data_IF_142694867650
#
_entry.id   IF_142694867650
#
_cell.length_a   1.000
_cell.length_b   1.000
_cell.length_c   1.000
_cell.angle_alpha   90.00
_cell.angle_beta   90.00
_cell.angle_gamma   90.00
#
_symmetry.space_group_name_H-M   'P 1'
#
loop_
_entity.id
_entity.type
_entity.pdbx_description
1 polymer ?
#
# COMPACT_ATOMS: atom_id res chain seq x y z
N UNK A 1 -27.36 19.40 22.39
CA UNK A 1 -25.86 19.28 21.85
C UNK A 1 -25.90 19.27 20.70
N UNK A 2 -24.97 20.15 20.00
CA UNK A 2 -25.04 20.14 18.33
C UNK A 2 -24.15 19.96 18.21
N UNK A 3 -24.84 18.84 16.93
CA UNK A 3 -24.15 17.49 16.06
C UNK A 3 -22.69 18.52 15.46
N UNK A 4 -21.50 18.33 15.88
CA UNK A 4 -20.80 18.35 14.51
C UNK A 4 -19.89 17.38 13.75
N UNK A 5 -20.42 18.00 12.63
CA UNK A 5 -20.17 16.94 11.57
C UNK A 5 -18.32 17.29 11.04
N UNK A 6 -17.60 16.44 11.70
CA UNK A 6 -16.29 17.01 10.82
C UNK A 6 -15.76 16.47 9.35
N UNK A 7 -14.44 16.58 8.93
CA UNK A 7 -14.33 16.86 7.11
C UNK A 7 -13.73 14.80 7.26
N UNK A 8 -13.57 14.08 8.07
CA UNK A 8 -13.11 13.21 8.12
C UNK A 8 -14.45 11.83 7.71
N UNK A 9 -13.82 10.76 7.17
CA UNK A 9 -14.39 9.56 7.29
C UNK A 9 -15.45 9.21 8.64
N UNK A 10 -14.42 9.45 9.48
CA UNK A 10 -15.17 8.23 10.73
C UNK A 10 -15.77 9.40 11.73
N UNK A 11 -15.42 10.77 11.31
CA UNK A 11 -16.62 11.93 12.05
C UNK A 11 -17.93 11.48 11.16
N UNK A 12 -17.69 11.29 10.05
CA UNK A 12 -19.34 11.08 9.33
C UNK A 12 -19.71 9.96 9.76
N UNK A 13 -19.31 8.91 10.38
CA UNK A 13 -19.64 7.54 10.99
C UNK A 13 -19.97 7.90 12.44
N UNK A 14 -19.42 8.77 13.26
CA UNK A 14 -19.50 8.53 14.19
C UNK A 14 -20.85 9.88 14.74
N UNK A 15 -21.26 11.08 13.43
CA UNK A 15 -22.59 11.24 13.28
C UNK A 15 -23.49 10.83 13.16
N UNK A 16 -23.30 9.81 11.91
CA UNK A 16 -24.23 9.14 12.12
C UNK A 16 -24.83 8.56 12.99
N UNK A 17 -24.37 7.48 13.71
CA UNK A 17 -24.07 6.53 14.54
C UNK A 17 -25.00 7.68 15.74
N UNK A 18 -24.54 8.43 16.14
CA UNK A 18 -25.08 9.76 17.18
C UNK A 18 -26.54 10.17 16.72
N UNK A 19 -26.69 10.67 15.46
CA UNK A 19 -28.14 10.93 15.04
C UNK A 19 -29.07 9.72 14.81
N UNK A 20 -28.85 8.66 14.38
CA UNK A 20 -29.38 7.21 14.42
C UNK A 20 -30.10 7.04 16.10
N UNK A 21 -29.14 7.00 16.68
CA UNK A 21 -29.60 6.84 18.16
C UNK A 21 -30.43 7.80 18.89
N UNK A 22 -30.09 9.00 18.64
CA UNK A 22 -30.93 10.17 19.19
C UNK A 22 -32.41 10.20 18.27
N UNK A 23 -32.90 9.64 16.69
CA UNK A 23 -33.74 9.44 16.64
C UNK A 23 -34.30 8.21 16.86
N UNK A 24 -34.21 7.37 17.12
CA UNK A 24 -34.43 5.96 17.90
C UNK A 24 -35.04 6.01 19.35
N UNK A 25 -34.30 6.98 20.32
CA UNK A 25 -34.92 7.15 21.12
C UNK A 25 -36.23 7.89 21.31
N UNK A 26 -36.52 9.03 20.35
CA UNK A 26 -37.57 9.40 20.26
C UNK A 26 -39.12 9.41 19.83
N UNK A 27 -39.83 9.18 21.05
CA UNK A 27 -41.17 8.31 20.26
C UNK A 27 -42.26 9.46 20.19
N UNK A 28 -42.78 8.56 18.54
CA UNK A 28 -44.13 8.97 18.12
C UNK A 28 -44.18 10.00 16.73
N UNK A 29 -42.71 9.95 16.41
CA UNK A 29 -42.54 10.40 15.31
C UNK A 29 -42.37 9.65 13.93
N UNK A 30 -43.18 9.38 12.93
CA UNK A 30 -42.99 8.20 12.08
C UNK A 30 -42.37 8.63 11.19
N UNK A 31 -41.70 10.15 10.49
CA UNK A 31 -40.96 10.95 9.67
C UNK A 31 -39.42 10.18 10.58
N UNK A 32 -39.51 10.74 11.80
CA UNK A 32 -37.76 10.54 12.46
C UNK A 32 -37.34 9.05 12.54
N UNK A 33 -38.40 7.94 12.41
CA UNK A 33 -38.36 6.32 12.19
C UNK A 33 -37.97 6.57 11.01
N UNK A 34 -38.34 7.30 9.92
CA UNK A 34 -37.92 6.51 8.79
C UNK A 34 -36.82 7.00 8.02
N UNK A 35 -36.25 8.37 8.83
CA UNK A 35 -34.96 8.73 8.81
C UNK A 35 -33.89 7.76 9.14
N UNK A 36 -34.14 7.11 10.48
CA UNK A 36 -33.30 6.20 11.46
C UNK A 36 -33.15 4.98 10.49
N UNK A 37 -34.53 4.54 9.82
CA UNK A 37 -34.16 3.60 8.92
C UNK A 37 -33.09 3.84 7.42
N UNK A 38 -33.49 4.85 6.74
CA UNK A 38 -32.62 5.08 5.78
C UNK A 38 -30.89 5.53 6.01
N UNK A 39 -30.72 6.49 7.15
CA UNK A 39 -29.52 6.67 8.05
C UNK A 39 -28.85 5.31 8.22
N UNK A 40 -29.36 4.60 8.61
CA UNK A 40 -29.14 3.27 9.11
C UNK A 40 -28.79 2.03 7.86
N UNK A 41 -28.97 2.16 6.78
CA UNK A 41 -28.68 1.60 5.17
C UNK A 41 -27.73 2.24 5.11
N UNK A 42 -27.28 3.47 5.03
CA UNK A 42 -26.16 4.29 5.02
C UNK A 42 -25.14 3.78 5.54
N UNK A 43 -25.43 4.00 7.18
CA UNK A 43 -24.43 3.62 8.09
C UNK A 43 -23.59 2.23 7.80
N UNK A 44 -24.46 1.07 7.24
CA UNK A 44 -23.89 0.09 7.15
C UNK A 44 -23.22 0.03 5.72
N UNK A 45 -23.90 0.43 4.92
CA UNK A 45 -22.96 0.35 3.61
C UNK A 45 -22.11 1.15 3.53
N UNK A 46 -21.37 2.09 4.33
CA UNK A 46 -19.87 2.71 4.90
C UNK A 46 -19.51 2.08 5.55
N UNK A 47 -19.86 1.42 6.60
CA UNK A 47 -19.03 0.32 7.49
C UNK A 47 -18.63 -0.59 6.53
N UNK A 48 -19.06 -1.61 5.59
CA UNK A 48 -18.65 -2.31 4.59
C UNK A 48 -18.13 -1.67 3.84
N UNK A 49 -17.59 -0.44 3.09
CA UNK A 49 -16.66 0.16 2.65
C UNK A 49 -15.97 0.19 3.34
N UNK A 50 -15.80 0.95 3.90
CA UNK A 50 -14.61 0.83 5.04
C UNK A 50 -13.47 -0.54 5.13
N UNK A 51 -14.28 -1.73 5.73
CA UNK A 51 -13.88 -2.59 5.75
C UNK A 51 -13.21 -3.35 4.76
N UNK A 52 -13.54 -3.26 3.48
CA UNK A 52 -13.25 -3.31 2.33
C UNK A 52 -12.00 -2.53 2.42
N UNK A 53 -11.83 -1.73 2.51
CA UNK A 53 -10.74 -0.11 2.42
C UNK A 53 -9.96 -0.83 3.22
N UNK A 54 -9.65 -1.50 4.53
CA UNK A 54 -8.82 -2.15 5.43
C UNK A 54 -8.12 -2.90 5.05
N UNK A 55 -9.22 -4.15 4.16
CA UNK A 55 -8.92 -4.98 4.02
C UNK A 55 -7.45 -5.05 2.83
N UNK A 56 -8.33 -4.30 1.61
CA UNK A 56 -7.18 -4.09 -0.05
C UNK A 56 -5.82 -3.32 1.16
N UNK A 57 -5.82 -2.24 2.09
CA UNK A 57 -4.83 -1.77 2.56
C UNK A 57 -3.81 -2.72 3.14
N UNK A 58 -4.23 -3.92 3.88
CA UNK A 58 -3.35 -5.10 4.18
C UNK A 58 -2.69 -5.57 3.30
N UNK A 59 -4.01 -6.17 2.14
CA UNK A 59 -3.71 -6.77 1.00
C UNK A 59 -1.92 -6.05 0.43
N UNK A 60 -2.49 -4.46 0.15
CA UNK A 60 -1.10 -4.11 -0.61
C UNK A 60 0.02 -3.90 -0.06
N UNK A 61 -0.28 -3.93 1.52
CA UNK A 61 0.92 -3.98 1.85
C UNK A 61 1.91 -5.45 2.13
N UNK A 62 0.93 -6.71 2.33
CA UNK A 62 1.69 -7.95 2.04
C UNK A 62 2.20 -8.16 0.49
N UNK A 63 1.56 -7.27 -0.67
CA UNK A 63 2.32 -7.26 -2.15
C UNK A 63 3.89 -6.64 -1.95
N UNK A 64 3.13 -5.55 -1.13
CA UNK A 64 4.71 -4.53 -1.58
C UNK A 64 6.05 -5.16 -1.02
N UNK A 65 5.67 -6.11 0.14
CA UNK A 65 6.89 -6.36 1.03
C UNK A 65 7.10 -7.75 0.41
N UNK A 66 6.25 -8.78 -0.41
CA UNK A 66 7.05 -9.66 -1.45
C UNK A 66 7.44 -9.10 -2.42
N UNK A 67 7.29 -7.86 -3.42
CA UNK A 67 7.82 -7.27 -4.10
C UNK A 67 9.19 -6.47 -3.93
N UNK A 68 9.52 -6.07 -2.88
CA UNK A 68 10.41 -5.93 -2.16
C UNK A 68 11.50 -7.11 -2.05
N UNK A 69 10.89 -8.23 -1.22
CA UNK A 69 11.66 -9.46 -0.88
C UNK A 69 12.29 -10.01 -2.63
N UNK A 70 11.24 -10.38 -3.30
CA UNK A 70 11.55 -11.16 -4.31
C UNK A 70 12.67 -9.66 -5.29
N UNK A 71 12.36 -8.37 -5.30
CA UNK A 71 13.43 -7.82 -6.24
C UNK A 71 14.93 -7.85 -5.71
N UNK A 72 15.29 -7.72 -3.85
CA UNK A 72 16.43 -7.87 -3.51
C UNK A 72 16.77 -9.48 -4.26
N UNK A 73 15.98 -10.42 -3.54
CA UNK A 73 16.61 -11.98 -4.15
C UNK A 73 17.20 -11.77 -5.63
N UNK A 74 16.07 -11.05 -6.91
CA UNK A 74 16.79 -11.10 -8.38
C UNK A 74 18.05 -10.13 -8.23
N UNK A 75 18.17 -9.33 -7.72
CA UNK A 75 19.36 -8.40 -7.51
C UNK A 75 20.61 -8.88 -6.73
N UNK A 76 20.27 -10.15 -5.90
CA UNK A 76 21.49 -10.50 -5.32
C UNK A 76 21.89 -11.64 -6.71
N UNK A 77 20.76 -12.78 -7.01
CA UNK A 77 21.23 -13.66 -7.89
C UNK A 77 21.49 -13.16 -9.61
N UNK A 78 20.93 -11.86 -9.93
CA UNK A 78 21.93 -11.03 -10.64
C UNK A 78 23.52 -10.70 -10.27
N UNK A 79 23.91 -9.92 -9.45
CA UNK A 79 25.52 -9.84 -8.61
C UNK A 79 26.38 -11.23 -9.45
N UNK A 80 25.05 -12.54 -8.31
CA UNK A 80 26.16 -13.56 -8.42
C UNK A 80 26.62 -14.43 -9.95
N UNK A 81 25.11 -13.80 -10.48
CA UNK A 81 25.07 -14.78 -12.13
C UNK A 81 26.89 -13.73 -12.78
N UNK A 82 26.98 -12.39 -12.54
CA UNK A 82 27.81 -11.90 -13.29
C UNK A 82 29.00 -11.86 -12.15
N UNK A 83 29.36 -12.01 -11.02
CA UNK A 83 30.41 -12.36 -10.64
C UNK A 83 31.14 -13.75 -11.17
N UNK A 84 29.98 -14.52 -11.07
CA UNK A 84 30.67 -16.32 -12.52
C UNK A 84 30.52 -15.82 -13.58
N UNK A 85 30.21 -15.02 -14.42
CA UNK A 85 30.70 -14.64 -15.99
C UNK A 85 31.92 -13.56 -15.85
N UNK A 86 32.17 -12.76 -15.06
CA UNK A 86 33.41 -12.09 -14.47
C UNK A 86 34.64 -13.45 -14.72
N UNK A 87 34.39 -14.30 -13.63
CA UNK A 87 35.36 -15.55 -13.26
C UNK A 87 35.74 -16.40 -14.31
N UNK A 88 34.71 -16.60 -15.59
CA UNK A 88 34.86 -17.80 -16.72
C UNK A 88 35.61 -16.65 -17.04
N UNK A 89 35.51 -15.96 -17.66
CA UNK A 89 35.69 -14.72 -19.10
C UNK A 89 36.98 -14.06 -18.89
N UNK A 90 36.86 -13.27 -17.43
CA UNK A 90 37.53 -12.29 -17.32
C UNK A 90 36.72 -10.45 -17.06
N UNK A 91 36.82 -9.85 -16.24
CA UNK A 91 35.99 -8.77 -16.17
C UNK A 91 36.16 -7.73 -17.37
N UNK A 92 37.30 -7.79 -18.49
CA UNK A 92 37.06 -6.76 -19.22
C UNK A 92 36.95 -7.60 -20.65
N UNK A 93 36.38 -9.04 -20.91
CA UNK A 93 36.68 -9.52 -21.50
C UNK A 93 35.44 -9.40 -22.36
N UNK A 94 35.72 -9.64 -24.32
CA UNK A 94 34.44 -9.27 -24.83
C UNK A 94 33.38 -10.10 -24.87
N UNK A 95 33.39 -10.99 -23.96
CA UNK A 95 32.52 -12.59 -24.27
C UNK A 95 31.40 -11.55 -23.11
N UNK A 96 31.51 -11.01 -22.51
CA UNK A 96 30.94 -10.77 -21.19
C UNK A 96 29.49 -9.95 -21.78
N UNK A 97 29.24 -9.23 -23.27
CA UNK A 97 28.94 -8.25 -23.74
C UNK A 97 27.51 -9.41 -23.73
N UNK A 98 28.00 -10.78 -24.73
CA UNK A 98 27.00 -11.37 -25.20
C UNK A 98 25.68 -11.58 -23.96
N UNK A 99 26.21 -11.55 -22.82
CA UNK A 99 25.39 -12.05 -21.98
C UNK A 99 24.46 -10.45 -21.30
N UNK A 100 24.92 -9.50 -22.03
CA UNK A 100 24.64 -7.69 -21.54
C UNK A 100 24.78 -7.56 -20.29
N UNK A 101 26.24 -8.31 -19.95
CA UNK A 101 27.10 -7.68 -18.80
C UNK A 101 27.99 -6.55 -19.30
N UNK A 102 28.19 -5.40 -18.72
CA UNK A 102 29.24 -4.39 -19.14
C UNK A 102 30.55 -4.70 -18.74
N UNK A 103 31.85 -4.41 -19.58
CA UNK A 103 33.03 -4.71 -20.10
C UNK A 103 34.04 -3.65 -18.39
N UNK A 104 34.48 -3.95 -17.80
CA UNK A 104 34.85 -3.02 -16.82
C UNK A 104 36.07 -2.49 -17.01
N UNK A 105 36.06 -0.95 -17.04
CA UNK A 105 36.94 -0.07 -17.61
C UNK A 105 38.93 -0.44 -17.01
N UNK A 106 39.51 -0.60 -17.76
CA UNK A 106 41.18 -1.38 -17.01
C UNK A 106 41.10 0.45 -16.96
N UNK A 107 41.73 0.77 -15.55
CA UNK A 107 42.09 1.93 -14.76
C UNK A 107 40.67 3.09 -14.49
N UNK A 108 39.12 2.17 -14.56
CA UNK A 108 37.88 3.41 -14.09
C UNK A 108 38.14 3.12 -12.36
N UNK A 109 38.12 4.73 -12.07
CA UNK A 109 38.64 5.36 -10.87
C UNK A 109 36.72 4.45 -10.17
N UNK A 110 37.07 4.44 -9.04
CA UNK A 110 36.08 3.84 -8.13
C UNK A 110 35.18 5.45 -8.49
N UNK A 111 34.15 5.69 -8.65
CA UNK A 111 32.94 6.64 -8.61
C UNK A 111 32.78 6.51 -7.21
N UNK A 112 32.78 7.71 -6.12
CA UNK A 112 32.50 8.01 -4.61
C UNK A 112 31.46 6.92 -4.27
N UNK A 113 31.82 6.33 -3.21
CA UNK A 113 31.24 5.62 -2.74
C UNK A 113 29.91 5.92 -1.69
N UNK A 114 28.81 6.68 -2.61
CA UNK A 114 28.05 7.32 -1.75
C UNK A 114 27.52 6.45 -0.47
N UNK A 115 28.05 6.16 0.68
CA UNK A 115 27.46 6.20 1.76
C UNK A 115 25.95 6.66 1.96
N UNK A 116 25.52 5.15 2.25
CA UNK A 116 23.95 5.25 3.00
C UNK A 116 24.11 5.74 4.58
#
# INVERSE_FOLDING_TARGET
MAIRIGRSFADLINALEQIIAGLKAATGDAKQKAYAVELGKYLSALRTLDEKQEKAKTELHSVSKDLNKNETEARLLLGKTVSYLESEYGKSSPELQQYGVARRQPGGKKGPRVKA
#
